data_IF_779525252002
#
_entry.id   IF_779525252002
#
_cell.length_a   1.000
_cell.length_b   1.000
_cell.length_c   1.000
_cell.angle_alpha   90.00
_cell.angle_beta   90.00
_cell.angle_gamma   90.00
#
_symmetry.space_group_name_H-M   'P 1'
#
loop_
_entity.id
_entity.type
_entity.pdbx_description
1 polymer ?
#
# COMPACT_ATOMS: atom_id res chain seq x y z
N UNK A 1 -37.76 -41.40 55.74
CA UNK A 1 -37.06 -40.38 56.18
C UNK A 1 -36.45 -38.99 55.55
N UNK A 2 -37.50 -37.88 55.06
CA UNK A 2 -37.51 -37.04 54.52
C UNK A 2 -36.31 -35.91 53.71
N UNK A 3 -36.14 -35.88 52.62
CA UNK A 3 -35.23 -34.52 51.67
C UNK A 3 -35.61 -34.21 50.21
N UNK A 4 -36.24 -33.47 50.07
CA UNK A 4 -36.13 -32.69 49.73
C UNK A 4 -36.06 -32.19 47.97
N UNK A 5 -36.82 -31.56 46.88
CA UNK A 5 -36.05 -31.48 45.77
C UNK A 5 -34.94 -29.94 45.74
N UNK A 6 -34.39 -30.04 44.80
CA UNK A 6 -33.66 -28.63 44.24
C UNK A 6 -33.71 -28.76 43.19
N UNK A 7 -35.07 -27.72 42.39
CA UNK A 7 -35.11 -27.23 40.95
C UNK A 7 -33.78 -26.62 40.94
N UNK A 8 -33.41 -26.81 39.98
CA UNK A 8 -31.94 -25.92 39.43
C UNK A 8 -32.62 -25.33 38.35
N UNK A 9 -32.80 -23.97 38.49
CA UNK A 9 -33.04 -22.66 37.60
C UNK A 9 -31.90 -22.64 36.82
N UNK A 10 -31.52 -22.75 35.39
CA UNK A 10 -30.60 -22.14 34.76
C UNK A 10 -30.81 -21.07 34.21
N UNK A 11 -30.43 -20.14 34.79
CA UNK A 11 -30.49 -18.48 33.98
C UNK A 11 -29.70 -18.72 33.04
N UNK A 12 -30.35 -18.72 31.58
CA UNK A 12 -29.74 -18.15 30.53
C UNK A 12 -29.36 -16.70 30.32
N UNK A 13 -28.36 -16.50 30.58
CA UNK A 13 -27.79 -15.13 30.34
C UNK A 13 -27.25 -15.00 28.96
N UNK A 14 -28.31 -14.24 28.49
CA UNK A 14 -28.13 -13.92 26.75
C UNK A 14 -27.16 -12.66 27.21
N UNK A 15 -25.72 -12.80 27.10
CA UNK A 15 -24.76 -11.47 26.54
C UNK A 15 -25.30 -11.30 25.49
N UNK A 16 -26.26 -10.03 25.29
CA UNK A 16 -26.16 -9.52 24.03
C UNK A 16 -24.58 -8.50 24.11
N UNK A 17 -23.50 -8.78 23.50
CA UNK A 17 -22.35 -7.96 22.79
C UNK A 17 -23.10 -7.28 21.68
N UNK A 18 -23.57 -6.14 22.41
CA UNK A 18 -23.52 -5.39 21.17
C UNK A 18 -22.30 -4.87 20.87
N UNK A 19 -21.85 -5.37 19.57
CA UNK A 19 -20.52 -5.25 18.58
C UNK A 19 -21.21 -3.64 18.34
N UNK A 20 -20.10 -2.33 19.02
CA UNK A 20 -20.15 -1.38 18.49
C UNK A 20 -19.06 -1.13 17.94
N UNK A 21 -19.37 -1.44 16.61
CA UNK A 21 -18.69 -1.28 15.48
C UNK A 21 -18.30 -0.33 15.51
N UNK A 22 -16.72 0.41 16.21
CA UNK A 22 -16.97 1.72 15.83
C UNK A 22 -16.80 1.90 13.73
N UNK A 23 -17.16 2.00 13.50
CA UNK A 23 -16.76 2.40 11.66
C UNK A 23 -15.74 3.68 12.04
N UNK A 24 -14.30 3.29 11.78
CA UNK A 24 -13.91 4.46 11.54
C UNK A 24 -14.29 5.20 10.78
N UNK A 25 -13.87 6.72 11.30
CA UNK A 25 -14.55 8.03 10.61
C UNK A 25 -13.66 8.09 8.82
N UNK A 26 -13.85 8.22 8.09
CA UNK A 26 -13.68 8.17 6.75
C UNK A 26 -12.53 9.62 6.71
N UNK A 27 -11.34 9.33 7.21
CA UNK A 27 -10.23 10.12 7.45
C UNK A 27 -9.85 10.85 5.97
N UNK A 28 -10.44 12.12 5.28
CA UNK A 28 -9.87 12.48 4.27
C UNK A 28 -8.95 13.06 4.49
N UNK A 29 -7.71 13.41 5.22
CA UNK A 29 -6.30 13.62 5.57
C UNK A 29 -5.63 12.90 4.76
N UNK A 30 -5.72 11.26 4.66
CA UNK A 30 -4.89 10.54 4.25
C UNK A 30 -4.55 10.45 2.54
N UNK A 31 -5.58 11.47 2.12
CA UNK A 31 -5.78 11.43 0.43
C UNK A 31 -5.25 12.73 -0.21
N UNK A 32 -3.85 13.05 -0.45
CA UNK A 32 -3.48 14.31 -0.76
C UNK A 32 -3.77 14.11 -2.23
N UNK A 33 -3.86 13.10 -2.52
CA UNK A 33 -4.19 13.12 -4.01
C UNK A 33 -5.33 13.33 -4.76
N UNK A 34 -6.07 14.01 -3.54
CA UNK A 34 -7.81 14.40 -3.74
C UNK A 34 -7.90 15.71 -3.09
N UNK A 35 -8.09 16.84 -4.00
CA UNK A 35 -8.61 18.32 -3.30
C UNK A 35 -9.67 18.62 -2.51
N UNK A 36 -9.72 18.04 -1.22
CA UNK A 36 -10.96 17.96 -0.64
C UNK A 36 -11.05 19.56 -0.35
N UNK A 37 -10.78 20.79 -0.83
CA UNK A 37 -10.93 21.97 -0.28
C UNK A 37 -12.56 22.35 -1.80
N UNK A 38 -12.42 21.22 -2.59
CA UNK A 38 -13.89 21.01 -3.61
C UNK A 38 -14.82 20.71 -2.84
N UNK A 39 -15.92 21.98 -2.74
CA UNK A 39 -17.45 21.22 -2.01
C UNK A 39 -17.80 19.74 -2.64
N UNK A 40 -17.95 18.77 -1.69
CA UNK A 40 -18.19 17.63 -2.33
C UNK A 40 -19.43 17.07 -1.70
N UNK A 41 -19.57 15.87 -1.99
CA UNK A 41 -20.49 15.11 -1.16
C UNK A 41 -20.27 13.53 -0.69
N UNK A 42 -19.97 12.85 0.09
CA UNK A 42 -19.54 11.84 0.45
C UNK A 42 -21.19 10.73 0.69
N UNK A 43 -20.97 9.63 -0.08
CA UNK A 43 -22.29 8.60 -0.01
C UNK A 43 -21.61 7.40 0.41
N UNK A 44 -22.34 6.58 0.75
CA UNK A 44 -22.15 4.96 0.69
C UNK A 44 -23.14 4.47 -0.26
N UNK A 45 -22.09 3.47 -1.37
CA UNK A 45 -23.44 2.67 -2.43
C UNK A 45 -22.50 1.30 -2.63
N UNK A 46 -23.01 0.62 -3.51
CA UNK A 46 -23.18 -0.80 -3.12
C UNK A 46 -23.03 -0.79 -4.47
N UNK A 47 -21.40 -1.45 -5.20
CA UNK A 47 -21.25 -1.74 -6.41
C UNK A 47 -22.03 -3.13 -6.98
N UNK A 48 -23.37 -3.33 -7.72
CA UNK A 48 -23.84 -4.46 -8.55
C UNK A 48 -23.02 -4.87 -9.46
N UNK A 49 -22.68 -4.01 -10.40
CA UNK A 49 -22.03 -4.24 -11.42
C UNK A 49 -20.56 -3.38 -11.97
N UNK A 50 -19.80 -4.27 -12.72
CA UNK A 50 -18.60 -3.82 -13.12
C UNK A 50 -18.35 -3.75 -15.04
N UNK A 51 -18.88 -2.48 -15.38
CA UNK A 51 -18.80 -2.35 -16.87
C UNK A 51 -17.34 -2.84 -17.62
N UNK A 52 -16.45 -1.82 -17.23
CA UNK A 52 -15.12 -1.87 -17.95
C UNK A 52 -13.94 -1.66 -16.29
N UNK A 53 -12.93 -1.30 -17.06
CA UNK A 53 -11.69 -0.88 -15.73
C UNK A 53 -12.20 0.35 -15.01
N UNK A 54 -13.05 1.22 -15.63
CA UNK A 54 -13.79 2.74 -14.66
C UNK A 54 -15.07 3.03 -15.27
N UNK A 55 -15.99 2.12 -15.28
CA UNK A 55 -17.08 2.15 -15.46
C UNK A 55 -18.12 1.28 -14.22
N UNK A 56 -19.11 1.49 -13.46
CA UNK A 56 -19.46 0.70 -12.19
C UNK A 56 -21.28 1.19 -12.39
N UNK A 57 -22.01 0.25 -12.00
CA UNK A 57 -23.40 0.42 -11.85
C UNK A 57 -23.32 -0.03 -10.47
N UNK A 58 -24.64 1.00 -9.54
CA UNK A 58 -24.68 0.61 -8.44
C UNK A 58 -25.94 -0.24 -7.92
N UNK A 59 -26.24 -0.65 -6.78
CA UNK A 59 -27.37 -1.50 -6.73
C UNK A 59 -28.31 -0.49 -6.69
N UNK A 60 -28.74 0.66 -6.98
CA UNK A 60 -29.84 1.77 -6.73
C UNK A 60 -30.24 2.25 -8.49
N UNK A 61 -28.94 1.50 -9.36
CA UNK A 61 -29.20 2.24 -10.39
C UNK A 61 -28.55 2.90 -11.45
N UNK A 62 -27.86 3.79 -10.36
CA UNK A 62 -26.86 4.78 -10.57
C UNK A 62 -25.57 3.94 -11.16
N UNK A 63 -25.30 5.40 -12.26
CA UNK A 63 -23.66 4.33 -13.08
C UNK A 63 -23.23 5.78 -12.93
N UNK A 64 -21.64 5.18 -12.66
CA UNK A 64 -20.85 5.86 -12.15
C UNK A 64 -19.29 5.58 -13.42
N UNK A 65 -18.99 6.95 -13.76
CA UNK A 65 -17.63 6.74 -14.17
C UNK A 65 -16.58 7.63 -13.22
N UNK A 66 -15.57 6.70 -13.14
CA UNK A 66 -14.33 7.34 -12.00
C UNK A 66 -13.80 7.95 -12.69
N UNK A 67 -13.70 9.21 -11.95
CA UNK A 67 -12.85 10.84 -12.48
C UNK A 67 -11.37 10.22 -12.03
N UNK A 68 -10.63 11.16 -13.14
CA UNK A 68 -9.35 11.22 -12.86
C UNK A 68 -8.12 10.01 -13.76
N UNK A 69 -9.52 9.19 -14.15
CA UNK A 69 -8.73 7.36 -15.02
C UNK A 69 -9.66 7.09 -15.56
N UNK A 70 -8.69 6.58 -16.73
CA UNK A 70 -8.94 5.81 -17.88
C UNK A 70 -8.53 4.87 -18.35
N UNK A 71 -9.43 3.79 -17.65
CA UNK A 71 -8.49 2.47 -18.37
C UNK A 71 -9.09 2.13 -19.73
N UNK A 72 -8.10 0.90 -20.25
CA UNK A 72 -8.41 0.33 -21.71
C UNK A 72 -9.85 -0.26 -22.18
N UNK A 73 -10.40 0.17 -23.17
CA UNK A 73 -11.73 -0.26 -22.93
C UNK A 73 -12.52 -1.17 -23.36
N UNK A 74 -12.94 -1.88 -22.68
CA UNK A 74 -13.49 -3.55 -23.47
C UNK A 74 -14.43 -3.82 -24.50
N UNK A 75 -14.53 -4.87 -25.32
CA UNK A 75 -15.39 -4.76 -26.25
C UNK A 75 -16.94 -4.37 -25.49
N UNK A 76 -17.63 -3.98 -26.28
CA UNK A 76 -19.22 -3.82 -26.11
C UNK A 76 -20.06 -3.92 -27.39
N UNK A 77 -20.03 -5.13 -27.40
CA UNK A 77 -20.84 -5.52 -29.25
C UNK A 77 -22.06 -4.99 -29.11
N UNK A 78 -22.92 -5.05 -28.18
CA UNK A 78 -24.32 -4.53 -28.13
C UNK A 78 -24.48 -2.88 -28.40
N UNK A 79 -23.46 -2.15 -27.95
CA UNK A 79 -23.15 -0.35 -28.53
C UNK A 79 -22.12 -0.13 -29.47
N UNK A 80 -22.44 -1.09 -30.16
CA UNK A 80 -21.27 -0.77 -31.35
C UNK A 80 -19.60 -0.71 -31.25
N UNK A 81 -19.22 -1.06 -30.32
CA UNK A 81 -17.49 -1.22 -30.18
C UNK A 81 -17.63 -2.91 -29.64
N UNK A 82 -17.04 -3.68 -31.30
CA UNK A 82 -16.96 -4.71 -31.48
C UNK A 82 -15.56 -5.18 -30.54
N UNK A 83 -14.63 -4.60 -30.68
CA UNK A 83 -13.15 -5.09 -30.05
C UNK A 83 -12.91 -4.17 -29.01
N UNK A 84 -12.03 -4.92 -27.75
CA UNK A 84 -11.68 -4.15 -26.32
C UNK A 84 -10.24 -3.60 -26.63
N UNK A 85 -9.65 -2.92 -25.92
CA UNK A 85 -7.97 -2.45 -25.87
C UNK A 85 -7.44 -3.51 -25.73
N UNK A 86 -6.18 -3.62 -25.12
CA UNK A 86 -5.36 -4.02 -24.74
C UNK A 86 -5.19 -4.01 -23.61
N UNK A 87 -5.47 -4.55 -22.43
CA UNK A 87 -5.65 -4.67 -20.95
C UNK A 87 -6.58 -4.15 -20.67
N UNK A 88 -7.60 -3.96 -21.39
CA UNK A 88 -9.03 -3.65 -20.52
C UNK A 88 -9.85 -4.83 -20.05
N UNK A 89 -9.30 -5.74 -20.51
CA UNK A 89 -10.19 -7.24 -19.63
C UNK A 89 -9.25 -7.60 -18.13
N UNK A 90 -7.45 -7.24 -18.07
CA UNK A 90 -7.02 -7.05 -17.08
C UNK A 90 -7.86 -6.09 -16.14
N UNK A 91 -8.12 -4.63 -16.72
CA UNK A 91 -8.73 -3.95 -16.05
C UNK A 91 -9.94 -4.11 -15.34
N UNK A 92 -10.48 -4.75 -15.80
CA UNK A 92 -11.95 -4.90 -15.62
C UNK A 92 -11.73 -6.32 -14.52
N UNK A 93 -11.09 -7.39 -14.62
CA UNK A 93 -11.08 -8.25 -14.20
C UNK A 93 -10.22 -7.55 -12.53
N UNK A 94 -9.34 -6.71 -11.97
CA UNK A 94 -9.00 -5.70 -10.99
C UNK A 94 -10.09 -5.42 -10.35
N UNK A 95 -11.22 -4.26 -11.32
CA UNK A 95 -12.22 -3.79 -10.95
C UNK A 95 -13.30 -4.84 -10.24
N UNK A 96 -13.54 -5.82 -10.82
CA UNK A 96 -14.47 -7.48 -10.29
C UNK A 96 -13.96 -7.24 -9.16
N UNK A 97 -12.68 -7.67 -8.74
CA UNK A 97 -12.27 -8.50 -7.49
C UNK A 97 -11.88 -7.72 -6.73
N UNK A 98 -11.90 -5.90 -6.91
CA UNK A 98 -11.50 -5.13 -5.70
C UNK A 98 -13.33 -4.56 -5.46
N UNK A 99 -14.55 -4.41 -5.76
CA UNK A 99 -15.37 -3.24 -5.56
C UNK A 99 -16.76 -3.81 -5.87
N UNK A 100 -16.80 -5.29 -6.87
CA UNK A 100 -17.99 -5.35 -7.27
C UNK A 100 -18.26 -6.64 -5.82
N UNK A 101 -19.91 -5.81 -5.87
CA UNK A 101 -21.23 -6.85 -4.70
C UNK A 101 -20.31 -6.19 -3.50
N UNK A 102 -19.50 -5.15 -3.46
CA UNK A 102 -19.09 -4.14 -1.93
C UNK A 102 -19.95 -3.23 -2.08
N UNK A 103 -19.96 -2.90 -0.56
CA UNK A 103 -20.22 -1.50 -0.22
C UNK A 103 -19.26 -0.40 -0.21
N UNK A 104 -18.98 0.71 -0.82
CA UNK A 104 -17.97 1.73 -1.03
C UNK A 104 -18.25 2.83 -0.64
N UNK A 105 -17.32 4.03 -0.23
CA UNK A 105 -17.48 5.36 -0.35
C UNK A 105 -17.60 5.84 -1.75
N UNK A 106 -18.56 6.86 -2.12
CA UNK A 106 -18.79 7.67 -3.52
C UNK A 106 -18.61 8.51 -3.05
N UNK A 107 -17.12 9.71 -3.28
CA UNK A 107 -17.28 10.90 -3.24
C UNK A 107 -17.22 11.74 -4.50
N UNK A 108 -18.58 12.72 -4.70
CA UNK A 108 -18.54 13.40 -6.02
C UNK A 108 -18.46 15.02 -5.53
N UNK A 109 -17.47 15.68 -7.02
CA UNK A 109 -17.87 17.02 -6.99
C UNK A 109 -19.30 17.79 -6.82
N UNK A 110 -19.95 18.43 -5.86
CA UNK A 110 -20.93 18.98 -5.88
C UNK A 110 -21.67 19.52 -6.79
N UNK A 111 -20.41 20.44 -7.50
CA UNK A 111 -21.02 21.22 -8.12
C UNK A 111 -20.58 20.52 -10.21
N UNK A 112 -19.87 19.72 -9.48
CA UNK A 112 -19.55 18.75 -10.98
C UNK A 112 -20.07 17.31 -10.85
N UNK A 113 -21.36 16.78 -10.44
CA UNK A 113 -22.17 15.55 -10.62
C UNK A 113 -22.13 14.43 -11.72
N UNK A 114 -21.99 15.05 -12.93
CA UNK A 114 -22.64 14.67 -14.22
C UNK A 114 -21.37 14.84 -15.37
N UNK A 115 -21.18 13.89 -15.83
CA UNK A 115 -20.27 13.68 -17.10
C UNK A 115 -21.07 14.08 -18.01
N UNK A 116 -20.56 14.18 -19.71
CA UNK A 116 -21.30 14.34 -20.43
C UNK A 116 -22.45 13.49 -21.22
N UNK A 117 -22.28 12.22 -20.25
CA UNK A 117 -23.11 11.14 -20.65
C UNK A 117 -24.44 11.09 -19.70
N UNK A 118 -24.22 11.77 -18.81
CA UNK A 118 -25.30 11.63 -17.81
C UNK A 118 -25.45 10.61 -16.51
N UNK A 119 -23.59 10.29 -17.14
CA UNK A 119 -23.39 9.09 -15.60
C UNK A 119 -22.71 10.21 -14.80
N UNK A 120 -22.69 9.45 -13.30
CA UNK A 120 -21.86 10.40 -12.15
C UNK A 120 -20.37 10.03 -12.40
N UNK A 121 -20.14 11.38 -12.00
CA UNK A 121 -18.26 11.58 -12.06
C UNK A 121 -17.62 11.45 -10.78
N UNK A 122 -17.03 10.66 -10.04
CA UNK A 122 -16.62 9.93 -9.05
C UNK A 122 -15.45 9.67 -8.73
N UNK A 123 -14.86 9.65 -7.20
CA UNK A 123 -13.95 8.51 -7.02
C UNK A 123 -14.30 7.48 -5.68
N UNK A 124 -14.26 6.69 -6.00
CA UNK A 124 -14.99 5.24 -5.08
C UNK A 124 -13.60 4.59 -3.87
N UNK A 125 -13.91 4.77 -2.48
CA UNK A 125 -12.67 4.38 -1.82
C UNK A 125 -13.25 2.74 -1.13
N UNK A 126 -12.92 1.65 -1.59
CA UNK A 126 -13.45 0.88 -0.41
C UNK A 126 -12.28 0.04 0.70
N UNK A 127 -12.96 -0.42 1.58
CA UNK A 127 -11.87 -1.19 2.59
C UNK A 127 -10.87 -2.35 2.02
N UNK A 128 -9.96 -2.83 2.35
CA UNK A 128 -9.31 -3.51 1.59
C UNK A 128 -9.51 -4.95 2.79
N UNK A 129 -8.92 -6.23 2.52
CA UNK A 129 -8.70 -6.85 3.51
C UNK A 129 -8.01 -7.04 5.55
N UNK A 130 -7.73 -5.77 5.20
CA UNK A 130 -6.89 -5.31 6.01
C UNK A 130 -8.45 -4.12 7.01
N UNK A 131 -9.05 -3.70 6.45
CA UNK A 131 -10.29 -2.55 6.31
C UNK A 131 -9.45 -1.21 6.59
N UNK A 132 -8.72 -1.24 5.81
CA UNK A 132 -8.11 -0.37 5.19
C UNK A 132 -9.04 0.75 4.38
N UNK A 133 -9.28 2.00 4.15
CA UNK A 133 -10.07 2.42 3.11
C UNK A 133 -8.78 2.73 1.88
N UNK A 134 -9.06 2.86 0.60
CA UNK A 134 -8.22 2.68 -0.16
C UNK A 134 -8.96 3.10 -1.76
N UNK A 135 -8.49 4.40 -2.15
CA UNK A 135 -8.90 5.16 -3.52
C UNK A 135 -9.03 4.46 -4.52
N UNK A 136 -10.08 3.63 -5.44
CA UNK A 136 -9.92 2.83 -6.08
C UNK A 136 -9.10 3.08 -7.79
N UNK A 137 -9.90 4.71 -7.65
CA UNK A 137 -9.37 5.33 -8.96
C UNK A 137 -8.10 5.20 -9.03
N UNK A 138 -7.27 5.89 -7.70
CA UNK A 138 -6.17 5.87 -7.65
C UNK A 138 -5.15 4.77 -7.43
N UNK A 139 -5.64 3.59 -7.53
CA UNK A 139 -5.18 2.59 -7.66
C UNK A 139 -4.74 1.66 -9.01
N UNK A 140 -5.75 2.15 -9.78
CA UNK A 140 -5.92 2.04 -11.16
C UNK A 140 -4.71 2.48 -11.99
N UNK A 141 -4.55 4.06 -11.68
CA UNK A 141 -3.23 4.35 -12.06
C UNK A 141 -2.08 3.90 -11.57
N UNK A 142 -2.06 3.64 -10.32
CA UNK A 142 -0.77 3.14 -9.63
C UNK A 142 -0.22 1.92 -9.73
N UNK A 143 -1.27 0.50 -10.36
CA UNK A 143 -0.89 -0.69 -11.11
C UNK A 143 -0.52 -0.60 -12.19
N UNK A 144 -1.32 0.51 -12.92
CA UNK A 144 -0.79 0.76 -14.54
C UNK A 144 -1.96 0.10 -15.27
N UNK A 145 -3.74 0.20 -14.86
CA UNK A 145 -4.33 -0.44 -15.13
C UNK A 145 -5.03 0.78 -15.94
N UNK A 146 -4.70 1.88 -15.69
CA UNK A 146 -4.96 3.00 -16.35
C UNK A 146 -4.10 4.34 -16.30
N UNK A 147 -4.93 5.51 -17.43
CA UNK A 147 -3.40 6.76 -17.16
C UNK A 147 -4.78 7.53 -16.79
N UNK A 148 -4.06 8.48 -16.12
CA UNK A 148 -4.31 10.15 -15.73
C UNK A 148 -5.17 9.91 -17.20
N UNK A 149 -6.61 10.79 -16.79
CA UNK A 149 -7.26 12.02 -17.56
C UNK A 149 -8.40 13.00 -16.78
N UNK A 150 -7.35 13.83 -16.83
CA UNK A 150 -7.76 15.31 -15.84
C UNK A 150 -8.11 16.26 -16.79
N UNK A 151 -9.59 16.54 -16.53
CA UNK A 151 -10.38 17.19 -17.77
C UNK A 151 -10.07 18.66 -16.59
N UNK A 152 -10.26 20.08 -16.89
CA UNK A 152 -10.28 21.36 -15.80
C UNK A 152 -11.34 21.23 -15.47
N UNK A 153 -12.55 20.35 -15.24
CA UNK A 153 -13.37 20.31 -14.51
C UNK A 153 -13.59 18.89 -13.45
N UNK A 154 -12.54 18.17 -13.41
CA UNK A 154 -12.21 16.96 -12.70
C UNK A 154 -11.51 17.75 -11.34
N UNK A 155 -12.20 18.64 -10.78
CA UNK A 155 -11.74 19.48 -9.77
C UNK A 155 -11.19 18.62 -8.54
N UNK A 156 -11.94 17.17 -7.87
CA UNK A 156 -11.26 16.54 -6.88
C UNK A 156 -10.08 15.90 -7.27
N UNK A 157 -9.71 15.94 -8.01
CA UNK A 157 -7.67 15.35 -8.43
C UNK A 157 -6.92 16.22 -9.14
N UNK A 158 -5.96 16.29 -7.93
CA UNK A 158 -4.66 17.18 -7.54
C UNK A 158 -4.15 16.83 -9.36
N UNK A 159 -4.02 17.47 -10.11
CA UNK A 159 -3.53 17.02 -11.18
C UNK A 159 -1.68 16.64 -11.31
N UNK A 160 -1.16 16.95 -10.54
CA UNK A 160 0.49 17.18 -10.85
C UNK A 160 0.19 15.78 -10.34
N UNK A 161 -0.11 15.66 -9.05
CA UNK A 161 0.06 13.59 -8.68
C UNK A 161 -0.65 12.71 -9.06
N UNK A 162 -1.43 12.79 -9.64
CA UNK A 162 -1.68 12.24 -10.67
C UNK A 162 -1.71 12.21 -11.97
N UNK A 163 -0.96 13.04 -12.79
CA UNK A 163 -0.09 13.10 -13.78
C UNK A 163 1.75 12.52 -13.16
N UNK A 164 2.27 12.91 -12.06
CA UNK A 164 3.04 12.20 -11.57
C UNK A 164 3.28 10.18 -11.53
N UNK A 165 2.06 10.09 -10.86
CA UNK A 165 2.10 8.72 -10.79
C UNK A 165 1.78 7.88 -11.82
N UNK A 166 0.59 8.41 -12.94
CA UNK A 166 0.47 7.88 -14.34
C UNK A 166 1.88 7.82 -15.24
N UNK A 167 2.44 8.80 -14.53
CA UNK A 167 3.96 8.54 -15.71
C UNK A 167 5.16 7.53 -14.54
N UNK A 168 4.54 7.65 -13.36
CA UNK A 168 5.94 6.54 -12.92
C UNK A 168 5.16 4.89 -13.11
N UNK A 169 4.09 4.98 -12.95
CA UNK A 169 3.15 3.63 -13.59
C UNK A 169 3.81 2.86 -14.75
N UNK A 170 3.95 4.10 -15.62
CA UNK A 170 3.95 3.50 -17.49
C UNK A 170 5.38 3.57 -17.34
N UNK A 171 6.00 4.34 -17.62
CA UNK A 171 7.70 4.70 -17.87
C UNK A 171 8.56 3.31 -17.40
N UNK A 172 8.39 3.21 -15.68
CA UNK A 172 8.90 2.24 -15.21
C UNK A 172 10.72 2.62 -15.31
N UNK A 173 11.37 3.83 -15.02
CA UNK A 173 12.79 4.08 -14.90
C UNK A 173 13.21 3.98 -13.46
N UNK A 174 14.62 3.87 -12.96
CA UNK A 174 14.70 4.06 -11.37
C UNK A 174 14.18 4.66 -10.35
N UNK A 175 13.80 6.08 -11.15
CA UNK A 175 13.29 7.15 -10.07
C UNK A 175 11.63 6.75 -9.88
N UNK A 176 11.14 6.56 -10.82
CA UNK A 176 9.79 5.67 -11.14
C UNK A 176 9.08 4.78 -10.35
N UNK A 177 10.25 4.01 -10.06
CA UNK A 177 10.09 3.00 -8.72
C UNK A 177 10.01 3.35 -8.06
N UNK A 178 10.98 4.58 -7.14
CA UNK A 178 11.07 5.45 -5.98
C UNK A 178 10.15 6.43 -5.83
N UNK A 179 9.56 6.81 -7.00
CA UNK A 179 8.47 7.61 -6.90
C UNK A 179 7.21 6.38 -6.30
N UNK A 180 6.78 5.38 -6.94
CA UNK A 180 5.54 4.68 -6.96
C UNK A 180 5.75 3.65 -5.31
N UNK A 181 7.16 3.47 -5.06
CA UNK A 181 7.17 2.93 -3.65
C UNK A 181 7.26 3.86 -2.30
N UNK A 182 7.49 5.29 -3.04
CA UNK A 182 7.19 6.04 -1.70
C UNK A 182 5.95 6.46 -1.56
N UNK A 183 5.11 6.55 -2.95
CA UNK A 183 3.42 6.83 -2.64
C UNK A 183 2.86 5.74 -1.98
N UNK A 184 3.65 4.38 -2.30
CA UNK A 184 2.53 2.84 -0.96
C UNK A 184 2.81 3.48 1.00
N UNK A 185 4.34 3.58 0.97
CA UNK A 185 4.94 4.24 2.02
C UNK A 185 4.11 5.21 3.00
N UNK A 186 3.83 6.43 2.11
CA UNK A 186 3.01 7.57 2.19
C UNK A 186 1.34 7.10 2.60
N UNK A 187 0.97 6.26 1.79
CA UNK A 187 -0.29 5.45 2.02
C UNK A 187 -0.18 3.88 3.00
N UNK A 188 0.75 4.10 4.15
CA UNK A 188 1.24 3.42 4.60
C UNK A 188 1.17 1.52 4.42
N UNK A 189 1.82 1.40 3.41
CA UNK A 189 1.30 0.08 2.31
C UNK A 189 2.61 -0.63 1.93
N UNK A 190 3.33 -0.47 3.32
CA UNK A 190 5.04 -0.86 3.35
C UNK A 190 5.27 -2.32 1.93
N UNK A 191 4.48 -3.01 2.40
CA UNK A 191 4.55 -4.31 1.96
C UNK A 191 4.38 -4.18 -0.15
N UNK A 192 3.69 -3.34 -0.54
CA UNK A 192 3.52 -3.34 -1.75
C UNK A 192 4.76 -2.11 -1.91
N UNK A 193 4.88 -1.03 -1.46
CA UNK A 193 6.63 -0.66 -1.46
C UNK A 193 7.89 -1.73 -1.47
N UNK A 194 7.74 -2.47 -0.52
CA UNK A 194 8.45 -3.52 -0.69
C UNK A 194 8.33 -4.01 -2.14
N UNK A 195 7.12 -4.91 -2.77
CA UNK A 195 6.90 -5.55 -3.66
C UNK A 195 7.76 -4.53 -5.13
N UNK A 196 7.43 -3.22 -5.18
CA UNK A 196 7.81 -2.04 -5.87
C UNK A 196 9.19 -2.07 -6.41
N UNK A 197 10.18 -2.13 -5.22
CA UNK A 197 11.82 -2.16 -5.38
C UNK A 197 12.11 -3.10 -5.77
N UNK A 198 11.55 -4.53 -5.30
CA UNK A 198 12.09 -5.78 -5.62
C UNK A 198 11.83 -6.08 -7.51
N UNK A 199 10.57 -5.53 -7.49
CA UNK A 199 9.95 -5.61 -9.45
C UNK A 199 11.94 -4.50 -10.03
N UNK A 200 11.88 -3.27 -9.08
CA UNK A 200 13.20 -2.64 -9.54
C UNK A 200 14.14 -3.51 -9.79
N UNK A 201 14.70 -3.78 -8.84
CA UNK A 201 15.61 -4.64 -8.60
C UNK A 201 15.95 -5.56 -9.70
N UNK A 202 14.80 -6.49 -10.16
CA UNK A 202 15.00 -7.62 -11.46
C UNK A 202 15.18 -6.34 -12.35
N UNK A 203 14.65 -5.64 -12.58
CA UNK A 203 15.13 -4.67 -14.13
C UNK A 203 16.72 -3.96 -13.91
N UNK A 204 16.44 -3.67 -12.65
CA UNK A 204 18.15 -2.48 -12.53
C UNK A 204 18.59 -3.45 -10.88
N UNK A 205 19.63 -4.33 -11.55
CA UNK A 205 20.26 -4.79 -10.01
C UNK A 205 21.17 -4.11 -9.84
N UNK A 206 21.88 -3.54 -9.91
CA UNK A 206 23.06 -2.32 -10.27
C UNK A 206 22.57 -1.20 -9.48
N UNK A 207 21.22 -1.16 -9.30
CA UNK A 207 21.10 0.27 -8.69
C UNK A 207 20.73 0.19 -6.90
N UNK A 208 22.24 0.22 -6.48
CA UNK A 208 22.41 0.07 -5.00
C UNK A 208 20.80 0.81 -3.92
N UNK A 209 20.60 2.16 -4.13
CA UNK A 209 19.24 2.48 -3.21
C UNK A 209 18.28 1.90 -3.66
N UNK A 210 17.44 0.74 -3.98
CA UNK A 210 17.01 -0.12 -3.93
C UNK A 210 17.44 -0.86 -2.96
N UNK A 211 18.22 -1.54 -3.11
CA UNK A 211 18.56 -2.27 -1.88
C UNK A 211 18.64 -1.72 -0.27
N UNK A 212 19.21 -0.39 -0.41
CA UNK A 212 18.72 0.57 0.70
C UNK A 212 17.72 0.38 1.12
N UNK A 213 16.83 1.25 0.21
CA UNK A 213 14.99 1.10 0.62
C UNK A 213 14.26 -0.12 1.02
N UNK A 214 14.47 -0.87 0.31
CA UNK A 214 14.19 -2.53 0.67
C UNK A 214 14.58 -2.47 2.66
N UNK A 215 15.89 -2.35 2.52
CA UNK A 215 16.49 -2.73 4.32
C UNK A 215 15.84 -1.59 5.08
N UNK A 216 15.51 -0.25 4.75
CA UNK A 216 14.80 0.70 5.69
C UNK A 216 12.87 -0.32 5.37
N UNK A 217 12.89 -0.26 4.71
CA UNK A 217 11.25 -0.99 4.59
C UNK A 217 11.16 -2.41 5.53
N UNK A 218 12.16 -3.60 5.77
CA UNK A 218 12.17 -4.36 6.55
C UNK A 218 12.45 -3.55 7.25
N UNK A 219 13.31 -3.14 7.96
CA UNK A 219 13.06 -2.29 9.36
C UNK A 219 11.23 -2.34 10.11
N UNK A 220 10.57 -1.01 9.62
CA UNK A 220 9.84 -0.51 9.30
C UNK A 220 8.48 -2.33 9.65
N UNK A 221 8.87 -2.94 8.74
CA UNK A 221 8.33 -3.70 8.83
C UNK A 221 8.41 -5.51 9.75
N UNK A 222 9.89 -4.81 10.87
CA UNK A 222 10.06 -5.64 11.90
C UNK A 222 10.64 -7.19 11.37
N UNK A 223 11.54 -7.08 10.01
CA UNK A 223 12.09 -8.32 9.46
C UNK A 223 13.24 -8.04 9.47
N UNK A 224 13.84 -8.52 10.76
CA UNK A 224 15.66 -7.77 10.58
C UNK A 224 16.60 -8.65 9.87
N UNK A 225 16.19 -10.17 9.05
CA UNK A 225 17.07 -11.16 8.88
C UNK A 225 16.48 -10.40 7.33
N UNK A 226 15.37 -10.30 6.56
CA UNK A 226 15.58 -9.39 5.75
C UNK A 226 16.42 -7.75 5.39
N UNK A 227 16.02 -7.22 6.65
CA UNK A 227 17.10 -5.69 6.98
C UNK A 227 18.71 -6.62 6.31
N UNK A 228 19.04 -7.10 7.29
CA UNK A 228 20.13 -7.43 7.23
C UNK A 228 20.71 -8.02 5.49
N UNK A 229 20.19 -9.00 5.05
CA UNK A 229 20.16 -9.74 3.78
C UNK A 229 20.44 -8.61 2.81
N UNK A 230 19.43 -7.34 2.86
CA UNK A 230 19.51 -6.27 2.08
C UNK A 230 20.57 -5.58 2.27
N UNK A 231 21.21 -4.89 3.21
CA UNK A 231 22.90 -4.44 3.63
C UNK A 231 23.72 -5.39 3.35
N UNK A 232 23.55 -6.43 3.35
CA UNK A 232 24.89 -7.63 2.76
C UNK A 232 24.78 -7.29 1.13
N UNK A 233 23.81 -7.50 0.62
CA UNK A 233 23.53 -7.19 -0.91
C UNK A 233 24.03 -6.10 -1.28
N UNK A 234 23.96 -4.70 -0.38
CA UNK A 234 24.44 -3.58 -1.02
C UNK A 234 26.04 -3.52 -0.84
N UNK A 235 26.42 -3.76 0.32
CA UNK A 235 28.04 -4.08 0.35
C UNK A 235 28.98 -5.04 -0.72
N UNK A 236 27.93 -5.96 -1.22
CA UNK A 236 28.70 -6.48 -2.37
C UNK A 236 29.44 -5.92 -3.28
N UNK A 237 27.94 -4.53 -3.43
CA UNK A 237 28.44 -3.80 -5.08
C UNK A 237 29.11 -2.28 -4.31
N UNK A 238 29.02 -2.13 -2.96
CA UNK A 238 29.41 -0.84 -2.21
C UNK A 238 30.53 -1.10 -1.25
N UNK A 239 31.62 -2.27 -0.96
CA UNK A 239 32.52 -2.51 -0.12
C UNK A 239 32.95 -1.40 0.86
N UNK A 240 33.19 -0.29 -0.02
CA UNK A 240 33.57 0.54 1.07
C UNK A 240 33.07 1.45 2.00
N UNK A 241 31.09 1.09 1.71
CA UNK A 241 30.69 2.32 2.44
C UNK A 241 30.51 1.61 3.92
N UNK A 242 31.12 2.68 4.77
CA UNK A 242 30.80 3.12 6.45
C UNK A 242 29.67 3.14 6.89
N UNK A 243 28.52 3.96 5.61
CA UNK A 243 27.35 4.37 6.41
C UNK A 243 26.33 2.47 6.39
N UNK A 244 26.55 1.84 5.42
CA UNK A 244 26.19 0.55 5.40
C UNK A 244 26.56 -0.63 6.54
N UNK A 245 27.71 -0.78 6.54
CA UNK A 245 28.49 -1.05 7.71
C UNK A 245 28.34 -1.24 8.90
N UNK A 246 27.51 0.42 9.36
CA UNK A 246 27.36 0.53 10.47
C UNK A 246 25.53 0.12 10.73
N UNK A 247 25.18 0.32 9.38
CA UNK A 247 23.63 0.07 9.82
C UNK A 247 23.45 -1.90 9.65
N UNK A 248 24.15 -2.26 9.33
CA UNK A 248 24.75 -3.74 9.03
C UNK A 248 25.03 -4.34 10.48
N UNK A 249 25.59 -3.88 11.42
CA UNK A 249 26.17 -3.93 12.61
C UNK A 249 25.03 -3.62 13.37
N UNK A 250 24.11 -2.70 13.12
CA UNK A 250 23.00 -2.81 13.96
C UNK A 250 22.36 -3.77 13.64
N UNK A 251 21.82 -4.17 12.35
CA UNK A 251 20.73 -5.25 11.72
C UNK A 251 21.28 -6.55 12.49
N UNK A 252 22.19 -6.78 12.48
CA UNK A 252 22.86 -8.08 13.60
C UNK A 252 22.61 -7.93 15.04
N UNK A 253 22.87 -6.61 15.39
CA UNK A 253 22.24 -6.81 17.28
C UNK A 253 20.47 -6.88 17.23
N UNK A 254 19.66 -6.60 16.09
CA UNK A 254 18.35 -6.67 16.47
C UNK A 254 18.59 -8.22 16.32
N UNK A 255 19.22 -8.57 15.48
CA UNK A 255 19.09 -10.29 15.10
C UNK A 255 19.46 -11.12 16.62
N UNK A 256 20.86 -10.90 17.13
CA UNK A 256 20.60 -11.14 18.15
C UNK A 256 19.41 -11.18 19.22
N UNK A 257 18.68 -10.26 19.29
CA UNK A 257 17.41 -9.63 19.73
C UNK A 257 16.59 -10.69 19.54
N UNK A 258 16.06 -11.11 18.26
CA UNK A 258 15.30 -11.49 17.93
C UNK A 258 15.19 -13.06 17.33
N UNK A 259 16.41 -13.86 17.82
CA UNK A 259 16.85 -15.12 17.74
C UNK A 259 16.58 -15.68 18.66
N UNK A 260 16.83 -17.16 18.84
CA UNK A 260 16.49 -18.21 19.71
C UNK A 260 18.26 -18.43 20.30
N UNK A 261 18.35 -18.82 21.34
CA UNK A 261 19.75 -18.78 21.92
C UNK A 261 20.91 -19.39 21.22
N UNK A 262 20.66 -20.86 19.90
CA UNK A 262 21.44 -21.51 19.39
C UNK A 262 21.70 -20.45 18.32
N UNK A 263 21.21 -19.49 17.65
CA UNK A 263 22.05 -18.63 16.47
C UNK A 263 22.51 -17.36 17.16
N UNK A 264 22.23 -17.27 18.45
CA UNK A 264 22.63 -15.68 18.89
C UNK A 264 24.38 -15.25 18.67
N UNK A 265 24.93 -16.23 18.78
CA UNK A 265 26.59 -15.64 19.36
C UNK A 265 26.53 -16.03 17.61
N UNK A 266 26.62 -16.25 16.72
CA UNK A 266 26.83 -16.18 15.47
C UNK A 266 26.31 -14.65 15.22
N UNK A 267 24.77 -14.24 14.99
CA UNK A 267 24.79 -12.90 14.97
C UNK A 267 25.75 -11.66 15.84
N UNK A 268 26.27 -11.92 17.26
CA UNK A 268 27.05 -11.35 18.09
C UNK A 268 28.14 -11.12 17.21
N UNK A 269 28.60 -12.47 17.26
CA UNK A 269 30.12 -12.26 16.05
C UNK A 269 30.29 -11.49 14.72
N UNK A 270 29.33 -11.92 14.26
CA UNK A 270 28.73 -10.74 12.89
C UNK A 270 28.96 -9.45 13.68
N UNK A 271 27.96 -9.15 14.73
CA UNK A 271 27.80 -7.60 14.76
C UNK A 271 29.36 -7.11 15.15
N UNK A 272 30.02 -7.81 16.15
CA UNK A 272 31.13 -7.29 16.60
C UNK A 272 31.75 -7.10 15.35
N UNK A 273 32.50 -8.10 14.49
CA UNK A 273 33.10 -8.09 13.07
C UNK A 273 32.61 -6.76 12.69
N UNK A 274 31.59 -6.41 12.20
CA UNK A 274 31.52 -5.38 11.71
C UNK A 274 31.63 -3.99 12.09
N UNK A 275 31.41 -4.15 13.65
CA UNK A 275 31.98 -2.84 13.97
C UNK A 275 33.84 -2.53 14.11
N UNK A 276 34.23 -3.73 14.29
CA UNK A 276 35.81 -3.27 14.00
C UNK A 276 36.14 -2.84 13.01
N UNK A 277 35.27 -2.80 11.64
CA UNK A 277 35.80 -2.64 10.43
C UNK A 277 35.48 -0.98 10.06
N UNK A 278 34.92 -0.73 11.39
CA UNK A 278 34.37 1.10 11.28
C UNK A 278 35.26 1.78 11.89
N UNK A 279 36.66 0.95 12.80
CA UNK A 279 37.67 1.94 12.92
C UNK A 279 37.99 2.69 11.93
N UNK A 280 38.94 4.14 12.35
CA UNK A 280 39.17 4.92 11.44
C UNK A 280 38.30 5.71 10.36
N UNK A 281 36.96 5.61 10.31
CA UNK A 281 35.71 6.17 10.36
C UNK A 281 35.30 7.44 10.78
N UNK A 282 34.05 7.83 10.60
CA UNK A 282 33.58 8.89 11.22
C UNK A 282 32.67 8.06 12.39
N UNK A 283 32.35 6.74 12.02
CA UNK A 283 31.92 6.54 13.22
C UNK A 283 32.56 5.34 14.42
N UNK A 284 33.47 5.50 13.93
CA UNK A 284 34.69 5.09 15.42
C UNK A 284 34.16 5.35 16.89
N UNK A 285 33.57 6.20 17.22
CA UNK A 285 33.40 6.36 18.78
C UNK A 285 32.09 5.57 19.39
N UNK A 286 31.09 5.40 18.21
CA UNK A 286 29.70 4.48 18.08
C UNK A 286 30.28 3.11 18.58
N UNK A 287 31.14 2.83 17.37
CA UNK A 287 31.83 1.35 17.24
C UNK A 287 32.18 0.69 18.09
N UNK A 288 33.19 1.88 19.05
CA UNK A 288 33.65 1.62 20.78
C UNK A 288 32.56 1.50 21.11
N UNK A 289 31.61 1.72 21.65
CA UNK A 289 30.78 2.07 22.26
C UNK A 289 29.84 0.75 22.23
N UNK A 290 29.61 0.25 21.55
CA UNK A 290 28.76 -1.40 20.56
C UNK A 290 29.31 -2.46 20.97
N UNK A 291 30.98 -2.12 20.60
CA UNK A 291 31.54 -3.36 21.08
C UNK A 291 32.18 -3.12 22.71
N UNK A 292 31.87 -2.13 23.76
CA UNK A 292 31.76 -2.32 24.83
C UNK A 292 30.74 -3.58 25.86
N UNK A 293 29.52 -2.88 24.56
CA UNK A 293 28.34 -3.76 25.00
C UNK A 293 28.16 -5.37 24.48
N UNK A 294 28.96 -5.54 23.63
CA UNK A 294 28.51 -7.13 23.23
C UNK A 294 29.57 -7.57 23.38
N UNK A 295 30.53 -7.55 24.33
CA UNK A 295 31.77 -8.26 24.59
C UNK A 295 31.55 -8.72 26.28
N UNK A 296 30.43 -7.88 26.49
CA UNK A 296 29.83 -8.04 28.12
C UNK A 296 28.71 -9.55 27.69
#
# INVERSE_FOLDING_TARGET
>A
MKCRAKSLFVFLLILFLSSVVFAEKFDTSKYSFVDWTVPHIIEEVRVEYVFDGDTVKTADGQTIRLMGVNTPEIAHPSHGKPYGEPGGEEAKAFAINQIEGKDIILVIDKENTKCVYGRILGLLFYSDENGKQRCFNWELIKKGYGQALIYSDNRLCVEDDWDTMSTASSRKTPNNFYTLAEQYCVEDLEEEAVKIYQAGLKKFPAEIGFYEELANLYDVLSLPGLEVDAYLACLEKNPASADIRRKLAIGYEKMVKAVGWVARDGYRENAITEWKKLFGTKYEKEAQTHLAMLEK
#
